data_IF_136491316159
#
_entry.id   IF_136491316159
#
_cell.length_a   1.000
_cell.length_b   1.000
_cell.length_c   1.000
_cell.angle_alpha   90.00
_cell.angle_beta   90.00
_cell.angle_gamma   90.00
#
_symmetry.space_group_name_H-M   'P 1'
#
loop_
_entity.id
_entity.type
_entity.pdbx_description
1 polymer ?
#
# COMPACT_ATOMS: atom_id res chain seq x y z
N UNK A 1 -6.60 13.11 17.66
CA UNK A 1 -8.14 12.85 17.79
C UNK A 1 -8.46 11.69 16.57
N UNK A 2 -7.80 11.64 15.43
CA UNK A 2 -8.35 10.16 14.62
C UNK A 2 -7.67 9.48 14.99
N UNK A 3 -6.52 9.60 15.29
CA UNK A 3 -5.46 8.16 15.76
C UNK A 3 -6.15 7.48 17.26
N UNK A 4 -6.46 8.39 18.19
CA UNK A 4 -6.83 7.82 19.23
C UNK A 4 -8.40 7.10 19.36
N UNK A 5 -9.23 7.72 18.52
CA UNK A 5 -10.62 6.74 18.13
C UNK A 5 -9.94 5.65 17.46
N UNK A 6 -9.13 5.20 16.31
CA UNK A 6 -8.86 4.73 15.50
C UNK A 6 -8.38 3.26 16.37
N UNK A 7 -7.82 3.59 17.72
CA UNK A 7 -6.70 2.95 18.63
C UNK A 7 -7.61 2.47 19.63
N UNK A 8 -9.13 3.24 19.85
CA UNK A 8 -9.71 2.92 20.60
C UNK A 8 -10.75 1.81 20.27
N UNK A 9 -11.36 1.71 18.69
CA UNK A 9 -11.72 0.63 17.68
C UNK A 9 -11.00 -0.28 17.76
N UNK A 10 -9.70 -0.53 17.82
CA UNK A 10 -9.15 -2.03 17.80
C UNK A 10 -9.55 -2.22 18.98
N UNK A 11 -8.89 -1.40 20.28
CA UNK A 11 -9.26 -2.03 21.46
C UNK A 11 -11.29 -2.58 21.92
N UNK A 12 -11.53 -1.95 21.36
CA UNK A 12 -12.99 -2.32 21.99
C UNK A 12 -13.78 -3.47 20.98
N UNK A 13 -13.24 -3.30 19.63
CA UNK A 13 -13.87 -3.83 18.55
C UNK A 13 -13.13 -5.91 18.81
N UNK A 14 -12.03 -5.81 18.85
CA UNK A 14 -11.26 -6.95 19.49
C UNK A 14 -11.55 -8.20 18.44
N UNK A 15 -10.95 -6.96 17.24
CA UNK A 15 -11.32 -7.84 15.92
C UNK A 15 -9.68 -9.07 15.09
N UNK A 16 -10.21 -10.40 14.96
CA UNK A 16 -9.37 -11.61 14.76
C UNK A 16 -9.71 -11.67 13.32
N UNK A 17 -8.79 -11.73 12.77
CA UNK A 17 -8.31 -12.43 11.32
C UNK A 17 -9.42 -13.46 10.92
N UNK A 18 -10.37 -13.18 9.84
CA UNK A 18 -11.05 -14.15 9.52
C UNK A 18 -10.89 -14.45 7.79
N UNK A 19 -11.27 -15.74 7.23
CA UNK A 19 -11.18 -15.83 5.72
C UNK A 19 -9.82 -15.86 5.53
N UNK A 20 -9.48 -15.21 4.49
CA UNK A 20 -8.23 -14.65 3.56
C UNK A 20 -7.23 -14.49 4.82
N UNK A 21 -7.59 -13.25 5.61
CA UNK A 21 -6.58 -12.90 6.41
C UNK A 21 -6.11 -13.76 7.59
N UNK A 22 -6.96 -14.86 8.00
CA UNK A 22 -6.21 -15.76 8.90
C UNK A 22 -5.64 -16.99 8.17
N UNK A 23 -5.58 -17.59 6.67
CA UNK A 23 -4.67 -18.54 6.32
C UNK A 23 -3.88 -17.60 5.96
N UNK A 24 -3.56 -16.36 6.04
CA UNK A 24 -2.21 -15.58 5.19
C UNK A 24 -1.35 -15.30 6.83
N UNK A 25 -2.20 -14.99 7.52
CA UNK A 25 -1.46 -14.92 9.34
C UNK A 25 -0.81 -16.04 9.54
N UNK A 26 -1.90 -17.26 9.14
CA UNK A 26 -1.20 -18.59 10.15
C UNK A 26 -0.11 -19.12 9.05
N UNK A 27 -0.17 -19.03 7.76
CA UNK A 27 0.96 -19.48 6.87
C UNK A 27 1.93 -18.89 7.42
N UNK A 28 2.10 -17.82 7.66
CA UNK A 28 3.40 -16.66 8.03
C UNK A 28 3.65 -17.60 9.29
N UNK A 29 3.35 -17.61 9.84
CA UNK A 29 3.30 -18.17 11.76
C UNK A 29 4.05 -19.43 11.24
N UNK A 30 3.36 -20.57 10.54
CA UNK A 30 4.17 -21.90 10.11
C UNK A 30 5.44 -21.79 9.72
N UNK A 31 5.16 -20.52 8.40
CA UNK A 31 7.00 -19.94 7.98
C UNK A 31 8.06 -20.35 9.03
N UNK A 32 7.82 -19.15 9.98
CA UNK A 32 8.67 -18.93 11.56
C UNK A 32 8.91 -20.75 12.13
N UNK A 33 8.08 -21.33 11.66
CA UNK A 33 8.16 -22.59 12.63
C UNK A 33 9.38 -23.42 11.41
N UNK A 34 8.94 -22.95 10.14
CA UNK A 34 9.88 -24.00 9.16
C UNK A 34 8.81 -24.91 8.75
N UNK A 35 7.55 -24.94 8.69
CA UNK A 35 6.35 -25.33 8.40
C UNK A 35 5.82 -24.77 6.53
N UNK A 36 5.59 -25.23 5.51
CA UNK A 36 5.66 -24.57 4.46
C UNK A 36 4.07 -25.36 3.82
N UNK A 37 3.54 -25.78 4.27
CA UNK A 37 2.19 -26.33 3.83
C UNK A 37 1.53 -26.02 3.13
N UNK A 38 1.73 -24.76 3.70
CA UNK A 38 0.83 -23.50 2.13
C UNK A 38 1.26 -23.35 1.13
N UNK A 39 2.48 -23.91 0.82
CA UNK A 39 2.95 -23.81 -0.65
C UNK A 39 2.74 -25.18 -1.21
N UNK A 40 2.70 -26.01 -0.58
CA UNK A 40 2.25 -26.99 -1.36
C UNK A 40 0.79 -27.64 -2.37
N UNK A 41 1.34 -28.09 -3.63
CA UNK A 41 -0.07 -28.49 -4.08
C UNK A 41 -1.53 -28.55 -3.32
N UNK A 42 -2.56 -27.80 -3.71
CA UNK A 42 -3.53 -27.77 -2.89
C UNK A 42 -3.99 -26.31 -1.90
N UNK A 43 -2.36 -25.96 -1.52
CA UNK A 43 -2.18 -25.18 -0.27
C UNK A 43 -2.93 -23.77 -0.49
N UNK A 44 -2.88 -22.88 0.03
CA UNK A 44 -3.68 -21.77 0.11
C UNK A 44 -2.58 -20.85 -0.80
N UNK A 45 -0.81 -20.73 -0.69
CA UNK A 45 -0.55 -19.62 -0.86
C UNK A 45 0.19 -19.88 -2.53
N UNK A 46 0.06 -21.60 -2.31
CA UNK A 46 -0.02 -22.35 -3.97
C UNK A 46 -0.94 -21.48 -5.01
N UNK A 47 -2.23 -21.56 -4.21
CA UNK A 47 -3.66 -21.19 -4.97
C UNK A 47 -3.69 -19.61 -5.35
N UNK A 48 -2.90 -18.77 -4.40
CA UNK A 48 -3.32 -17.09 -4.27
C UNK A 48 -1.80 -16.75 -4.57
N UNK A 49 -0.83 -17.07 -5.22
CA UNK A 49 0.44 -15.98 -5.30
C UNK A 49 0.45 -14.72 -5.67
N UNK A 50 -0.14 -14.26 -5.96
CA UNK A 50 -0.64 -12.74 -5.63
C UNK A 50 -0.40 -12.10 -4.48
N UNK A 51 -0.50 -13.30 -3.32
CA UNK A 51 -0.86 -12.69 -1.24
C UNK A 51 0.91 -12.81 -0.94
N UNK A 52 1.92 -13.17 -2.10
CA UNK A 52 3.19 -13.55 -1.53
C UNK A 52 3.72 -12.36 -0.90
N UNK A 53 3.04 -11.03 -1.63
CA UNK A 53 4.09 -10.15 -1.01
C UNK A 53 3.10 -9.61 0.66
N UNK A 54 2.27 -9.54 0.68
CA UNK A 54 1.31 -9.08 2.10
C UNK A 54 2.08 -10.72 3.07
N UNK A 55 2.13 -12.26 2.65
CA UNK A 55 2.89 -12.51 3.16
C UNK A 55 4.15 -12.62 3.80
N UNK A 56 5.00 -12.33 3.01
CA UNK A 56 6.85 -12.27 3.07
C UNK A 56 6.33 -11.17 4.67
N UNK A 57 5.61 -9.73 4.41
CA UNK A 57 5.45 -8.76 5.00
C UNK A 57 4.60 -9.52 6.51
N UNK A 58 4.10 -10.04 6.49
CA UNK A 58 3.42 -10.69 7.77
C UNK A 58 4.24 -11.75 8.53
N UNK A 59 5.26 -12.81 7.79
CA UNK A 59 6.02 -13.43 8.01
C UNK A 59 7.50 -12.31 8.83
N UNK A 60 7.69 -11.59 8.25
CA UNK A 60 9.11 -10.65 8.84
C UNK A 60 8.59 -9.81 9.93
N UNK A 61 7.17 -9.44 10.22
CA UNK A 61 6.48 -8.53 11.28
C UNK A 61 6.44 -10.11 12.57
N UNK A 62 5.92 -11.00 12.18
CA UNK A 62 5.99 -12.29 13.30
C UNK A 62 6.93 -11.99 13.89
N UNK A 63 8.22 -11.60 13.80
CA UNK A 63 9.51 -11.97 14.49
C UNK A 63 9.50 -10.43 15.48
N UNK A 64 8.61 -9.34 15.11
CA UNK A 64 8.78 -8.50 16.07
C UNK A 64 7.60 -8.66 16.84
N UNK A 65 6.31 -9.05 16.68
CA UNK A 65 5.19 -9.36 16.98
C UNK A 65 4.72 -10.72 16.94
N UNK A 66 4.96 -11.18 17.98
CA UNK A 66 4.48 -12.19 18.73
C UNK A 66 3.91 -13.07 17.79
N UNK A 67 3.33 -14.24 17.93
CA UNK A 67 2.18 -14.76 16.80
C UNK A 67 0.90 -15.17 18.02
N UNK A 68 0.20 -14.81 17.63
CA UNK A 68 -1.42 -14.36 17.44
C UNK A 68 -1.36 -13.03 17.97
N UNK A 69 -0.13 -11.73 17.94
CA UNK A 69 -0.58 -10.20 18.54
C UNK A 69 -1.27 -10.00 17.05
N UNK A 70 -2.05 -9.80 16.52
CA UNK A 70 -2.88 -8.82 15.60
C UNK A 70 -2.78 -7.33 15.79
N UNK A 71 -2.72 -7.13 17.08
CA UNK A 71 -3.02 -5.75 17.41
C UNK A 71 -1.69 -4.87 16.95
N UNK A 72 -0.50 -5.50 16.76
CA UNK A 72 0.57 -4.40 16.04
C UNK A 72 0.24 -4.72 14.42
N UNK A 73 -0.42 -4.96 13.84
CA UNK A 73 -0.46 -5.18 12.62
C UNK A 73 -1.48 -4.47 12.24
N UNK A 74 -2.59 -4.47 13.46
CA UNK A 74 -3.69 -3.08 13.32
C UNK A 74 -3.13 -1.73 13.42
N UNK A 75 -2.17 -1.28 14.78
CA UNK A 75 -1.54 -0.26 15.05
C UNK A 75 -0.87 0.17 13.62
N UNK A 76 -0.06 -0.57 12.80
CA UNK A 76 0.90 -0.32 11.32
C UNK A 76 -0.41 0.43 10.70
N UNK A 77 -1.71 -0.35 10.27
CA UNK A 77 -2.46 0.34 9.37
C UNK A 77 -3.09 1.51 9.90
N UNK A 78 -3.07 1.39 11.51
CA UNK A 78 -2.95 3.27 11.68
C UNK A 78 -2.59 4.25 11.46
N UNK A 79 -1.21 3.69 11.67
CA UNK A 79 0.23 4.59 10.59
C UNK A 79 0.01 4.95 9.52
N UNK A 80 -0.37 3.87 8.76
CA UNK A 80 -0.65 3.78 6.90
C UNK A 80 -1.77 4.46 6.46
N UNK A 81 -3.09 4.57 7.44
CA UNK A 81 -3.86 5.10 7.26
C UNK A 81 -3.36 7.31 7.29
N UNK A 82 -2.75 7.09 8.36
CA UNK A 82 -2.26 8.28 8.99
C UNK A 82 -1.36 8.71 7.48
N UNK A 83 -0.39 8.56 6.97
CA UNK A 83 0.12 8.47 6.18
C UNK A 83 -0.12 8.42 4.55
N UNK A 84 -1.67 7.77 4.47
CA UNK A 84 -2.32 8.17 3.41
C UNK A 84 -3.44 9.69 3.37
N UNK A 85 -3.54 9.75 4.35
CA UNK A 85 -4.63 11.29 4.12
C UNK A 85 -3.73 12.24 4.39
N UNK A 86 -2.04 12.07 4.75
CA UNK A 86 -0.93 13.13 4.53
C UNK A 86 -0.72 13.37 3.15
N UNK A 87 -0.71 12.15 2.60
CA UNK A 87 -0.50 12.33 1.04
C UNK A 87 -1.64 12.58 0.27
N UNK A 88 -2.61 12.68 0.11
CA UNK A 88 -4.03 13.01 -0.09
C UNK A 88 -4.28 14.79 -0.43
N UNK A 89 -3.79 15.15 1.28
CA UNK A 89 -3.41 16.62 1.80
C UNK A 89 -2.41 17.22 0.81
N UNK A 90 -1.53 16.56 0.62
CA UNK A 90 -0.10 16.99 -0.35
C UNK A 90 -0.65 17.39 -1.75
N UNK A 91 -1.45 16.20 -2.38
CA UNK A 91 -1.75 15.87 -3.58
C UNK A 91 -2.89 16.66 -3.98
N UNK A 92 -3.42 17.24 -2.98
CA UNK A 92 -5.10 18.35 -3.46
C UNK A 92 -3.89 20.01 -3.35
N UNK A 93 -2.88 19.71 -2.26
CA UNK A 93 -2.41 20.79 -2.48
C UNK A 93 -1.58 21.45 -3.76
N UNK A 94 -0.67 20.33 -4.52
CA UNK A 94 -0.34 20.19 -5.54
C UNK A 94 -1.65 20.66 -6.87
N UNK A 95 -2.18 19.60 -6.72
CA UNK A 95 -3.45 19.58 -7.55
C UNK A 95 -4.28 21.69 -7.87
N UNK A 96 -5.18 21.87 -6.73
CA UNK A 96 -5.95 22.78 -6.59
C UNK A 96 -5.04 24.61 -6.28
N UNK A 97 -3.94 23.86 -5.91
CA UNK A 97 -2.79 24.81 -5.04
C UNK A 97 -3.69 26.10 -4.05
N UNK A 98 -4.91 25.40 -3.48
CA UNK A 98 -5.46 26.10 -2.10
C UNK A 98 -5.68 25.14 -1.01
N UNK A 99 -5.46 25.95 -0.01
CA UNK A 99 -5.57 25.50 1.02
C UNK A 99 -6.82 25.02 2.13
N UNK A 100 -7.88 25.43 1.93
CA UNK A 100 -8.96 25.40 2.10
C UNK A 100 -9.51 24.28 1.46
N UNK A 101 -9.34 24.17 -0.20
CA UNK A 101 -9.93 22.75 -0.48
C UNK A 101 -9.34 21.79 0.06
N UNK A 102 -8.12 21.79 0.14
CA UNK A 102 -7.16 20.69 0.74
C UNK A 102 -7.17 20.09 2.44
N UNK A 103 -8.07 21.26 3.29
CA UNK A 103 -8.54 21.20 4.43
C UNK A 103 -9.70 20.32 4.30
N UNK A 104 -10.58 20.78 3.11
CA UNK A 104 -11.82 20.22 3.41
C UNK A 104 -12.18 18.71 2.59
N UNK A 105 -11.08 18.54 1.69
CA UNK A 105 -11.10 17.23 1.31
C UNK A 105 -10.07 16.17 2.93
N UNK A 106 -9.42 16.28 3.49
CA UNK A 106 -9.60 15.78 4.68
C UNK A 106 -10.50 15.30 5.65
N UNK A 107 -11.61 16.64 5.62
CA UNK A 107 -12.42 16.32 6.56
C UNK A 107 -13.24 15.89 5.94
N UNK A 108 -14.18 15.88 4.87
CA UNK A 108 -14.68 14.90 3.71
C UNK A 108 -13.69 13.46 3.88
N UNK A 109 -13.16 12.96 4.41
CA UNK A 109 -12.27 11.80 4.46
C UNK A 109 -12.62 10.83 5.53
N UNK A 110 -11.81 11.95 6.74
CA UNK A 110 -12.22 11.95 8.23
C UNK A 110 -13.96 11.72 8.01
N UNK A 111 -14.94 12.09 7.54
CA UNK A 111 -16.40 11.33 8.19
C UNK A 111 -16.44 10.59 7.47
N UNK A 112 -15.41 9.83 6.67
CA UNK A 112 -15.75 8.66 5.66
C UNK A 112 -15.77 6.90 6.72
N UNK A 113 -16.57 7.16 7.41
CA UNK A 113 -16.51 5.94 8.49
C UNK A 113 -15.55 4.79 8.04
N UNK A 114 -16.27 3.92 7.03
CA UNK A 114 -15.72 2.91 6.51
C UNK A 114 -14.34 2.33 6.50
N UNK A 115 -13.38 3.89 5.98
CA UNK A 115 -12.17 3.49 6.47
C UNK A 115 -11.11 3.29 7.37
N UNK A 116 -12.41 3.68 8.84
CA UNK A 116 -11.93 3.42 10.18
C UNK A 116 -12.00 2.14 10.67
N UNK A 117 -13.10 1.55 10.18
CA UNK A 117 -13.27 0.39 10.48
C UNK A 117 -12.40 -1.08 9.59
N UNK A 118 -11.93 -0.35 8.42
CA UNK A 118 -10.47 -0.94 7.97
C UNK A 118 -9.34 -1.92 8.42
N UNK A 119 -9.01 -0.56 9.58
CA UNK A 119 -7.88 -0.94 10.21
C UNK A 119 -7.43 -2.29 10.98
N UNK A 120 -8.94 -2.81 11.32
CA UNK A 120 -8.47 -4.02 11.94
C UNK A 120 -8.21 -4.66 10.62
N UNK A 121 -8.50 -4.58 9.64
CA UNK A 121 -9.03 -5.58 8.48
C UNK A 121 -6.78 -6.03 7.98
N UNK A 122 -6.68 -6.77 8.38
CA UNK A 122 -4.81 -7.20 8.21
C UNK A 122 -4.76 -7.77 6.62
N UNK A 123 -5.38 -7.32 5.74
CA UNK A 123 -5.27 -7.72 4.02
C UNK A 123 -4.53 -7.37 2.95
N UNK A 124 -3.45 -6.41 3.57
CA UNK A 124 -3.17 -5.15 2.49
C UNK A 124 -3.69 -3.93 2.12
N UNK A 125 -4.59 -3.91 2.28
CA UNK A 125 -5.81 -2.98 1.54
C UNK A 125 -4.97 -1.61 2.02
N UNK A 126 -4.66 -1.29 3.17
CA UNK A 126 -4.78 -0.04 3.62
C UNK A 126 -3.20 0.21 3.58
N UNK A 127 -2.35 -0.68 3.54
CA UNK A 127 -0.76 -0.89 2.82
C UNK A 127 -0.80 -0.52 1.56
N UNK A 128 -1.56 -1.32 0.99
CA UNK A 128 -1.81 -0.65 -0.50
C UNK A 128 -1.90 0.59 -1.27
N UNK A 129 -3.46 1.09 -0.12
CA UNK A 129 -3.21 2.36 -0.09
C UNK A 129 -2.96 3.30 0.35
N UNK A 130 -2.20 3.34 1.23
CA UNK A 130 -0.90 4.15 1.79
C UNK A 130 -0.07 4.08 0.58
N UNK A 131 0.95 2.98 0.37
CA UNK A 131 1.88 2.80 -0.83
C UNK A 131 1.46 3.66 -2.34
N UNK A 132 0.36 3.26 -2.50
CA UNK A 132 -0.39 4.21 -3.68
C UNK A 132 -0.79 5.62 -3.99
N UNK A 133 -1.34 6.02 -2.31
CA UNK A 133 -1.15 7.37 -2.30
C UNK A 133 0.06 8.58 -1.91
N UNK A 134 1.26 7.48 -1.88
CA UNK A 134 2.76 7.96 -1.53
C UNK A 134 3.19 7.99 -3.14
N UNK A 135 2.73 7.03 -3.50
CA UNK A 135 3.47 6.79 -5.53
C UNK A 135 2.70 8.17 -6.11
N UNK A 136 1.53 8.42 -5.49
CA UNK A 136 1.03 9.47 -6.69
C UNK A 136 1.08 10.67 -6.05
N UNK A 137 1.36 11.14 -5.11
CA UNK A 137 2.09 12.16 -4.10
C UNK A 137 3.76 12.16 -5.42
N UNK A 138 4.35 11.51 -5.10
CA UNK A 138 6.15 11.91 -5.42
C UNK A 138 5.67 11.44 -7.30
N UNK A 139 4.91 11.18 -7.83
CA UNK A 139 4.91 11.00 -9.39
C UNK A 139 4.54 12.49 -9.57
N UNK A 140 3.59 13.28 -9.16
CA UNK A 140 2.84 14.77 -9.27
C UNK A 140 4.48 15.59 -9.20
N UNK A 141 5.03 15.34 -7.90
CA UNK A 141 6.37 16.14 -7.85
C UNK A 141 7.41 16.27 -8.76
N UNK A 142 7.69 14.53 -8.98
CA UNK A 142 8.21 14.68 -10.10
C UNK A 142 7.83 15.09 -11.61
N UNK A 143 6.91 15.40 -11.68
CA UNK A 143 6.19 16.08 -12.79
C UNK A 143 6.15 17.34 -13.29
N UNK A 144 5.96 17.86 -11.60
CA UNK A 144 6.37 19.74 -11.35
C UNK A 144 8.08 20.04 -11.60
N UNK A 145 8.96 19.05 -10.90
CA UNK A 145 10.47 19.38 -10.63
C UNK A 145 11.21 18.40 -11.55
N UNK A 146 11.00 17.49 -12.18
CA UNK A 146 12.20 16.56 -12.57
C UNK A 146 12.93 16.06 -11.94
N UNK A 147 12.74 15.55 -10.25
CA UNK A 147 13.70 15.19 -9.70
C UNK A 147 13.62 13.82 -9.73
N UNK A 148 14.67 13.20 -9.92
CA UNK A 148 14.78 11.87 -10.32
C UNK A 148 14.56 10.80 -8.90
N UNK A 149 15.19 11.75 -7.66
CA UNK A 149 14.76 11.05 -6.41
C UNK A 149 13.12 10.62 -6.17
N UNK A 150 12.27 11.74 -6.36
CA UNK A 150 10.53 11.53 -6.83
C UNK A 150 10.41 10.63 -7.42
N UNK A 151 10.36 10.58 -9.16
CA UNK A 151 10.19 9.60 -9.48
C UNK A 151 10.74 7.67 -8.76
N UNK A 152 11.99 8.01 -8.14
CA UNK A 152 12.42 6.62 -7.65
C UNK A 152 11.08 6.16 -6.73
N UNK A 153 10.83 7.02 -5.49
CA UNK A 153 9.68 6.96 -4.57
C UNK A 153 8.64 6.98 -5.14
N UNK A 154 8.46 7.10 -5.96
CA UNK A 154 6.67 7.26 -6.62
C UNK A 154 6.91 5.47 -7.25
N UNK A 155 7.68 4.94 -7.93
CA UNK A 155 8.45 3.80 -8.92
C UNK A 155 8.17 2.74 -7.57
N UNK A 156 9.02 2.76 -6.82
CA UNK A 156 9.39 1.86 -5.45
C UNK A 156 7.97 1.99 -5.07
N UNK A 157 7.37 3.00 -4.24
CA UNK A 157 6.12 2.60 -3.86
C UNK A 157 5.15 2.48 -3.86
N UNK A 158 4.72 2.31 -5.71
CA UNK A 158 3.68 1.77 -6.24
C UNK A 158 4.06 0.51 -6.37
N UNK A 159 5.23 -0.06 -6.63
CA UNK A 159 5.59 -1.59 -6.72
C UNK A 159 5.11 -2.32 -4.96
N UNK A 160 5.38 -1.93 -4.24
CA UNK A 160 5.39 -2.30 -2.89
C UNK A 160 3.90 -2.05 -2.76
N UNK A 161 2.66 -0.80 -3.31
CA UNK A 161 1.52 -1.37 -3.36
C UNK A 161 0.85 -2.37 -3.94
N UNK A 162 1.12 -2.74 -4.88
CA UNK A 162 1.08 -3.96 -5.63
C UNK A 162 1.26 -5.19 -5.20
N UNK A 163 2.59 -5.22 -4.73
CA UNK A 163 2.87 -6.80 -3.81
C UNK A 163 2.05 -6.31 -2.60
N UNK A 164 1.61 -5.67 -1.71
CA UNK A 164 0.46 -5.85 -1.00
C UNK A 164 -0.42 -5.83 -1.68
N UNK A 165 -1.05 -5.66 -2.33
CA UNK A 165 -2.80 -6.12 -3.25
C UNK A 165 -2.58 -5.83 -4.65
N UNK A 166 -2.67 -6.68 -4.87
CA UNK A 166 -2.44 -6.81 -6.53
C UNK A 166 -3.81 -5.74 -7.08
N UNK A 167 -4.92 -5.57 -6.56
CA UNK A 167 -5.78 -4.68 -6.82
C UNK A 167 -5.56 -3.06 -7.52
N UNK A 168 -3.88 -2.56 -6.63
CA UNK A 168 -3.05 -1.27 -7.04
C UNK A 168 -2.84 -1.56 -8.24
N UNK A 169 -2.62 -2.63 -9.20
CA UNK A 169 -2.31 -2.59 -10.74
C UNK A 169 -3.01 -1.84 -11.35
N UNK A 170 -4.24 -1.36 -11.25
CA UNK A 170 -4.94 -0.53 -11.40
C UNK A 170 -4.26 1.05 -11.35
N UNK A 171 -3.97 1.58 -9.88
CA UNK A 171 -2.95 2.23 -10.00
C UNK A 171 -1.79 2.46 -10.55
N UNK A 172 -1.13 1.91 -11.02
CA UNK A 172 0.07 1.48 -11.66
C UNK A 172 -0.40 1.91 -12.89
N UNK A 173 -1.34 1.75 -13.62
CA UNK A 173 -2.34 1.81 -14.74
C UNK A 173 -2.19 2.75 -14.88
N UNK A 174 -2.99 3.70 -14.35
CA UNK A 174 -3.76 5.01 -13.86
C UNK A 174 -2.03 5.93 -13.92
N UNK A 175 -1.11 5.49 -13.44
CA UNK A 175 0.19 6.77 -12.89
C UNK A 175 0.86 6.60 -15.02
N UNK A 176 1.04 5.65 -15.37
CA UNK A 176 1.44 5.15 -16.55
C UNK A 176 0.76 5.96 -17.38
N UNK A 177 -0.57 5.72 -17.44
CA UNK A 177 -1.45 6.59 -18.50
C UNK A 177 -1.28 8.65 -18.33
N UNK A 178 -1.08 8.82 -16.86
CA UNK A 178 -0.92 10.20 -16.82
C UNK A 178 0.87 10.92 -17.57
N UNK A 179 1.65 9.65 -16.97
CA UNK A 179 3.16 10.30 -17.52
C UNK A 179 3.05 10.53 -19.06
N UNK A 180 2.19 8.99 -19.28
CA UNK A 180 1.94 9.22 -21.23
C UNK A 180 1.14 10.56 -21.62
N UNK A 181 0.01 11.07 -21.08
CA UNK A 181 -0.24 12.28 -21.39
C UNK A 181 0.13 13.28 -21.36
N UNK A 182 1.32 13.54 -19.87
CA UNK A 182 2.05 14.55 -20.15
C UNK A 182 3.35 14.60 -21.00
N UNK A 183 3.63 13.30 -21.44
CA UNK A 183 4.83 13.09 -22.10
C UNK A 183 4.19 13.97 -23.52
N UNK A 184 3.17 13.15 -24.25
CA UNK A 184 2.59 13.85 -25.19
C UNK A 184 2.21 15.22 -25.32
N UNK A 185 1.57 15.80 -24.50
CA UNK A 185 1.78 17.56 -24.07
C UNK A 185 2.25 17.95 -24.34
N UNK A 186 3.44 17.77 -23.63
CA UNK A 186 4.75 18.38 -23.20
C UNK A 186 5.37 17.93 -24.15
N UNK A 187 5.72 16.85 -24.73
CA UNK A 187 6.69 16.90 -25.65
C UNK A 187 8.01 16.25 -25.10
N UNK A 188 8.10 15.80 -23.84
CA UNK A 188 9.24 15.42 -23.38
C UNK A 188 9.34 13.50 -23.35
N UNK A 189 10.16 13.50 -24.07
CA UNK A 189 10.51 12.19 -24.49
C UNK A 189 11.16 11.45 -23.39
N UNK A 190 11.91 12.06 -22.53
CA UNK A 190 12.38 11.81 -21.02
C UNK A 190 11.46 10.89 -20.52
N UNK A 191 10.07 11.04 -20.40
CA UNK A 191 9.26 10.77 -19.60
C UNK A 191 8.91 9.11 -19.87
N UNK A 192 9.41 9.08 -21.06
CA UNK A 192 9.61 7.37 -21.36
C UNK A 192 10.45 6.75 -20.86
N UNK A 193 11.50 6.71 -20.43
CA UNK A 193 12.13 6.46 -19.42
C UNK A 193 11.78 6.03 -18.02
N UNK A 194 11.03 6.94 -17.56
CA UNK A 194 10.33 7.12 -16.01
C UNK A 194 9.24 5.68 -15.92
N UNK A 195 8.59 5.79 -17.66
CA UNK A 195 7.43 4.39 -17.60
C UNK A 195 8.20 3.22 -17.47
N UNK A 196 9.27 3.19 -18.16
CA UNK A 196 10.34 1.74 -18.01
C UNK A 196 10.65 1.73 -16.35
N UNK A 197 10.86 2.81 -15.87
CA UNK A 197 11.18 2.91 -14.47
C UNK A 197 10.15 1.81 -13.72
N UNK A 198 9.14 2.66 -13.72
CA UNK A 198 7.74 1.88 -13.25
C UNK A 198 7.85 0.61 -13.35
N UNK A 199 8.10 -0.17 -14.71
CA UNK A 199 8.23 -0.96 -15.18
C UNK A 199 9.18 -2.54 -14.62
N UNK A 200 10.22 -2.12 -14.39
CA UNK A 200 11.45 -2.47 -14.03
C UNK A 200 11.27 -2.69 -12.47
N UNK A 201 10.63 -1.63 -11.46
CA UNK A 201 10.67 -1.35 -10.22
C UNK A 201 9.49 -2.53 -9.96
N UNK A 202 8.69 -2.26 -10.52
CA UNK A 202 7.64 -3.24 -10.36
C UNK A 202 7.96 -5.09 -10.81
N UNK A 203 8.66 -5.12 -11.90
CA UNK A 203 9.32 -6.41 -11.75
C UNK A 203 10.08 -6.97 -11.20
N UNK A 204 11.05 -6.16 -10.49
CA UNK A 204 11.96 -6.41 -9.38
C UNK A 204 11.34 -6.51 -8.26
N UNK A 205 10.44 -6.42 -7.83
CA UNK A 205 9.89 -6.11 -6.62
C UNK A 205 9.06 -7.70 -6.62
N UNK A 206 8.49 -7.76 -7.72
CA UNK A 206 7.47 -8.87 -8.24
C UNK A 206 8.52 -10.21 -7.78
N UNK A 207 9.44 -10.52 -8.15
CA UNK A 207 10.69 -11.50 -8.62
C UNK A 207 11.72 -11.83 -7.21
N UNK A 208 11.47 -10.18 -6.89
CA UNK A 208 12.21 -10.42 -4.97
C UNK A 208 11.34 -11.54 -4.36
N UNK A 209 10.08 -11.67 -4.54
CA UNK A 209 9.07 -12.21 -3.67
C UNK A 209 9.51 -13.48 -3.61
N UNK A 210 9.88 -14.56 -2.96
CA UNK A 210 9.57 -15.37 -3.81
C UNK A 210 8.84 -16.62 -3.94
N UNK A 211 8.32 -17.22 -4.59
CA UNK A 211 6.70 -18.17 -4.36
C UNK A 211 7.27 -19.30 -4.40
#
# INVERSE_FOLDING_TARGET
IWTLISVIWIYISDLYPRADQKYIYNIAAQMREGIFKGFEIGGYAFSNPHQAGLLLYEYILGFIFKSKNYLGLQLINVVALLVTYFSIYKITRIMFKDKKTSISTIFGLFLFVPMWFYITFIYGNILGLMFSMVATLFVLKYLENDKIKDLLISAISMSLAVAFKSNYLIMLIAIICIILLDTISKKKAKNLIVIMVFLIMYIIIKTAIPL
#
